data_IF_177347677571
#
_entry.id   IF_177347677571
#
_cell.length_a   1.000
_cell.length_b   1.000
_cell.length_c   1.000
_cell.angle_alpha   90.00
_cell.angle_beta   90.00
_cell.angle_gamma   90.00
#
_symmetry.space_group_name_H-M   'P 1'
#
loop_
_entity.id
_entity.type
_entity.pdbx_description
1 polymer ?
#
# COMPACT_ATOMS: atom_id res chain seq x y z
N UNK A 1 -8.44 -10.68 -16.83
CA UNK A 1 -6.82 -9.68 -16.69
C UNK A 1 -5.68 -10.65 -17.43
N UNK A 2 -4.74 -10.08 -17.61
CA UNK A 2 -3.77 -10.13 -17.96
C UNK A 2 -2.48 -10.73 -16.94
N UNK A 3 -1.26 -11.83 -16.85
CA UNK A 3 -0.64 -11.22 -15.82
C UNK A 3 0.00 -9.88 -15.70
N UNK A 4 0.67 -9.33 -17.34
CA UNK A 4 1.37 -8.13 -17.51
C UNK A 4 0.25 -6.95 -16.74
N UNK A 5 -0.56 -6.98 -16.49
CA UNK A 5 -1.73 -5.72 -15.71
C UNK A 5 -1.53 -6.04 -14.62
N UNK A 6 -1.70 -7.33 -13.93
CA UNK A 6 -1.64 -7.38 -12.59
C UNK A 6 0.09 -7.26 -12.00
N UNK A 7 0.86 -7.52 -12.75
CA UNK A 7 2.16 -7.32 -12.30
C UNK A 7 2.17 -5.89 -12.20
N UNK A 8 1.70 -4.66 -13.33
CA UNK A 8 1.91 -3.29 -13.33
C UNK A 8 0.80 -3.11 -11.92
N UNK A 9 -0.51 -3.56 -11.76
CA UNK A 9 -1.02 -3.13 -10.49
C UNK A 9 -0.29 -3.43 -9.29
N UNK A 10 0.27 -4.48 -9.20
CA UNK A 10 1.09 -4.54 -7.90
C UNK A 10 2.35 -3.68 -7.65
N UNK A 11 2.97 -3.55 -8.62
CA UNK A 11 4.21 -2.50 -8.84
C UNK A 11 3.79 -1.26 -8.57
N UNK A 12 2.65 -0.72 -8.94
CA UNK A 12 1.92 0.72 -8.68
C UNK A 12 1.32 0.77 -7.33
N UNK A 13 1.13 -0.36 -6.79
CA UNK A 13 0.45 -0.33 -5.11
C UNK A 13 1.58 -0.43 -4.81
N UNK A 14 2.90 -1.42 -4.88
CA UNK A 14 4.23 -1.57 -4.33
C UNK A 14 4.80 -0.03 -4.05
N UNK A 15 4.68 1.13 -5.20
CA UNK A 15 5.03 2.52 -4.74
C UNK A 15 4.38 3.15 -4.03
N UNK A 16 3.43 2.97 -4.30
CA UNK A 16 2.03 3.96 -3.14
C UNK A 16 2.48 3.54 -1.20
N UNK A 17 2.70 2.11 -1.50
CA UNK A 17 3.02 1.44 0.02
C UNK A 17 4.56 2.29 0.51
N UNK A 18 5.47 2.26 -0.53
CA UNK A 18 6.45 2.73 -0.26
C UNK A 18 6.52 4.21 0.00
N UNK A 19 5.80 4.99 -0.83
CA UNK A 19 5.79 6.43 -0.50
C UNK A 19 4.93 6.84 0.82
N UNK A 20 3.85 6.16 0.95
CA UNK A 20 3.19 6.30 2.86
C UNK A 20 4.34 5.52 3.63
N UNK A 21 4.88 4.72 3.59
CA UNK A 21 5.96 4.16 4.51
C UNK A 21 7.19 5.26 4.41
N UNK A 22 7.47 5.76 3.66
CA UNK A 22 8.57 7.13 3.62
C UNK A 22 8.21 7.69 5.24
N UNK A 23 6.96 8.54 4.98
CA UNK A 23 6.35 9.45 5.79
C UNK A 23 5.61 9.17 6.78
N UNK A 24 5.61 7.73 7.04
CA UNK A 24 5.02 7.50 8.51
C UNK A 24 5.19 7.72 9.82
N UNK A 25 6.69 7.81 9.94
CA UNK A 25 7.12 8.27 11.31
C UNK A 25 6.40 9.39 11.55
N UNK A 26 6.06 10.13 10.38
CA UNK A 26 5.50 11.03 11.12
C UNK A 26 3.46 11.80 10.84
N UNK A 27 3.57 10.54 10.94
CA UNK A 27 2.30 10.99 10.66
C UNK A 27 1.03 10.00 11.62
N UNK A 28 -0.15 9.89 11.69
CA UNK A 28 -1.30 9.33 12.37
C UNK A 28 -1.55 8.32 11.59
N UNK A 29 -2.19 7.16 12.65
CA UNK A 29 -2.63 5.56 11.37
C UNK A 29 -4.01 6.08 10.80
N UNK A 30 -4.86 6.95 11.12
CA UNK A 30 -5.88 7.21 10.44
C UNK A 30 -5.14 8.06 9.08
N UNK A 31 -4.28 8.97 9.54
CA UNK A 31 -3.36 9.74 7.94
C UNK A 31 -2.75 8.66 6.98
N UNK A 32 -2.24 7.42 7.66
CA UNK A 32 -1.66 6.11 6.95
C UNK A 32 -2.78 5.95 5.64
N UNK A 33 -3.89 5.48 6.38
CA UNK A 33 -4.76 4.53 6.11
C UNK A 33 -5.29 5.65 4.52
N UNK A 34 -5.63 6.85 5.30
CA UNK A 34 -6.27 7.51 4.21
C UNK A 34 -5.59 7.82 2.37
N UNK A 35 -4.07 7.89 3.34
CA UNK A 35 -2.87 8.06 2.26
C UNK A 35 -2.63 7.34 1.01
N UNK A 36 -2.74 5.57 2.04
CA UNK A 36 -2.86 4.32 1.12
C UNK A 36 -3.73 4.46 0.10
N UNK A 37 -5.02 4.36 0.63
CA UNK A 37 -5.83 4.44 -0.06
C UNK A 37 -6.24 5.64 -1.00
N UNK A 38 -6.17 6.76 -1.34
CA UNK A 38 -5.55 7.98 -1.85
C UNK A 38 -4.72 7.63 -3.30
N UNK A 39 -3.88 6.78 -2.88
CA UNK A 39 -2.31 6.42 -3.53
C UNK A 39 -3.03 5.45 -4.40
N UNK A 40 -3.85 4.42 -4.12
CA UNK A 40 -4.39 3.36 -4.44
C UNK A 40 -5.06 3.96 -5.55
N UNK A 41 -6.28 5.12 -5.55
CA UNK A 41 -7.27 4.90 -6.00
C UNK A 41 -6.48 5.91 -7.34
N UNK A 42 -5.22 6.96 -6.93
CA UNK A 42 -4.49 7.44 -7.81
C UNK A 42 -3.98 6.47 -8.84
N UNK A 43 -3.17 5.64 -8.43
CA UNK A 43 -2.87 5.11 -9.20
C UNK A 43 -3.69 3.60 -9.99
N UNK A 44 -5.63 3.86 -9.90
CA UNK A 44 -6.32 3.14 -10.38
C UNK A 44 -5.76 1.29 -9.98
N UNK A 45 -5.36 1.44 -8.63
CA UNK A 45 -4.93 -0.20 -8.39
C UNK A 45 -5.94 -0.07 -7.05
N UNK A 46 -6.59 -1.58 -6.64
CA UNK A 46 -7.27 -1.54 -5.43
C UNK A 46 -6.24 -2.60 -4.59
N UNK A 47 -6.17 -2.78 -3.47
CA UNK A 47 -6.07 -4.29 -2.74
C UNK A 47 -7.53 -4.72 -1.88
N UNK A 48 -7.47 -6.13 -2.02
CA UNK A 48 -8.23 -7.18 -1.51
C UNK A 48 -8.31 -6.70 0.47
N UNK A 49 -9.36 -6.20 0.80
CA UNK A 49 -9.47 -5.90 2.17
C UNK A 49 -8.44 -6.57 3.05
N UNK A 50 -8.17 -8.06 2.94
CA UNK A 50 -7.53 -8.31 4.09
C UNK A 50 -6.02 -7.98 4.07
N UNK A 51 -5.39 -8.13 1.97
CA UNK A 51 -4.08 -7.07 2.18
C UNK A 51 -3.91 -5.57 2.54
N UNK A 52 -4.95 -5.08 2.57
CA UNK A 52 -4.81 -3.60 2.44
C UNK A 52 -4.88 -3.64 4.31
N UNK A 53 -5.31 -4.24 5.11
CA UNK A 53 -5.21 -4.56 6.47
C UNK A 53 -3.92 -4.76 7.18
N UNK A 54 -3.44 -5.96 6.37
CA UNK A 54 -2.55 -6.48 6.78
C UNK A 54 -1.13 -5.21 6.66
N UNK A 55 -1.34 -4.88 5.63
CA UNK A 55 -0.35 -3.46 5.01
C UNK A 55 -0.27 -2.26 5.77
N UNK A 56 -1.23 -2.22 6.26
CA UNK A 56 -2.17 -1.26 7.34
C UNK A 56 -1.37 -1.57 8.67
N UNK A 57 -1.03 -2.51 9.03
CA UNK A 57 -0.82 -3.38 10.39
C UNK A 57 0.41 -3.06 10.24
N UNK A 58 1.02 -3.89 9.15
CA UNK A 58 2.81 -3.56 8.89
C UNK A 58 3.86 -2.68 8.79
N UNK A 59 2.93 -1.39 8.18
CA UNK A 59 3.34 -0.20 8.43
C UNK A 59 3.07 0.56 9.61
N UNK A 60 2.02 0.21 10.32
CA UNK A 60 2.08 0.76 11.80
C UNK A 60 2.83 0.19 12.66
N UNK A 61 3.79 -1.09 12.48
CA UNK A 61 4.39 -1.99 13.38
C UNK A 61 5.96 -1.66 12.77
N UNK A 62 5.93 -1.09 12.24
CA UNK A 62 7.24 -0.47 11.19
C UNK A 62 8.21 1.10 12.15
N UNK A 63 6.91 1.72 12.96
CA UNK A 63 6.78 2.70 13.03
C UNK A 63 7.86 2.90 14.61
N UNK A 64 7.75 1.64 15.12
CA UNK A 64 8.25 0.90 16.25
C UNK A 64 9.62 -0.21 15.88
N UNK A 65 9.90 -0.21 15.18
CA UNK A 65 10.97 -1.26 14.52
C UNK A 65 11.52 -0.57 13.36
N UNK A 66 12.15 -0.13 12.81
CA UNK A 66 12.82 0.59 11.83
C UNK A 66 12.96 -0.20 10.50
N UNK A 67 12.30 -0.48 10.00
CA UNK A 67 11.57 -1.52 8.70
C UNK A 67 11.84 -1.25 7.66
N UNK A 68 11.86 -2.23 6.41
CA UNK A 68 11.63 -1.66 5.08
C UNK A 68 10.22 -1.43 5.15
N UNK A 69 9.50 -1.22 3.97
CA UNK A 69 8.29 -1.05 3.47
C UNK A 69 7.65 -2.23 3.43
N UNK A 70 6.15 -2.32 3.75
CA UNK A 70 5.70 -4.01 3.20
C UNK A 70 5.33 -4.57 2.02
N UNK A 71 5.15 -6.11 1.93
CA UNK A 71 5.52 -5.59 0.31
C UNK A 71 4.07 -6.05 0.01
N UNK A 72 3.80 -6.04 -1.46
CA UNK A 72 2.04 -5.80 -1.60
C UNK A 72 2.40 -7.09 -2.42
N UNK A 73 1.60 -8.00 -1.62
CA UNK A 73 1.46 -9.69 -2.54
C UNK A 73 0.45 -9.75 -3.69
N UNK A 74 -0.42 -8.71 -4.08
CA UNK A 74 -1.36 -9.02 -4.68
C UNK A 74 -2.27 -7.83 -5.20
N UNK A 75 -2.17 -6.98 -5.91
CA UNK A 75 -3.18 -5.77 -6.16
C UNK A 75 -4.21 -6.35 -7.47
N UNK A 76 -5.23 -6.02 -7.85
CA UNK A 76 -6.07 -5.53 -8.72
C UNK A 76 -5.93 -4.13 -9.66
N UNK A 77 -6.04 -3.70 -10.74
CA UNK A 77 -6.64 -2.12 -11.30
C UNK A 77 -8.23 -2.19 -10.59
N UNK A 78 -8.43 -0.95 -10.60
CA UNK A 78 -9.57 -0.62 -10.65
C UNK A 78 -10.89 -0.48 -12.12
N UNK A 79 -11.10 -1.28 -12.17
CA UNK A 79 -12.56 -0.97 -13.92
C UNK A 79 -12.80 0.19 -14.04
#
# INVERSE_FOLDING_TARGET
>A
MTDEVKQAATEAAQRVVDEVSSWQYSAEDSTIAEQLDEGLAKAQVSLSADERTRILTEIDAMKDEQSSAPQVRSATPVE
#
